data_IF_861799678923
#
_entry.id   IF_861799678923
#
_cell.length_a   1.000
_cell.length_b   1.000
_cell.length_c   1.000
_cell.angle_alpha   90.00
_cell.angle_beta   90.00
_cell.angle_gamma   90.00
#
_symmetry.space_group_name_H-M   'P 1'
#
loop_
_entity.id
_entity.type
_entity.pdbx_description
1 polymer ?
#
# COMPACT_ATOMS: atom_id res chain seq x y z
N UNK A 1 32.62 81.14 26.70
CA UNK A 1 33.67 79.40 26.65
C UNK A 1 32.12 78.04 26.45
N UNK A 2 32.56 77.60 25.35
CA UNK A 2 31.26 77.21 24.87
C UNK A 2 31.64 75.84 24.50
N UNK A 3 30.77 75.03 25.37
CA UNK A 3 30.36 73.25 25.51
C UNK A 3 29.37 72.66 24.17
N UNK A 4 30.31 72.65 22.91
CA UNK A 4 29.26 71.57 22.02
C UNK A 4 29.34 70.24 22.71
N UNK A 5 28.08 69.70 22.61
CA UNK A 5 27.56 68.79 22.71
C UNK A 5 27.36 68.32 21.42
N UNK A 6 27.99 66.80 21.13
CA UNK A 6 27.92 66.31 19.74
C UNK A 6 26.80 65.08 20.39
N UNK A 7 25.84 65.23 19.13
CA UNK A 7 24.33 64.02 19.59
C UNK A 7 25.35 62.70 18.52
N UNK A 8 25.04 61.77 18.78
CA UNK A 8 25.68 60.31 18.09
C UNK A 8 23.95 59.94 17.43
N UNK A 9 23.90 60.01 16.64
CA UNK A 9 22.28 59.05 15.74
C UNK A 9 23.21 57.57 15.80
N UNK A 10 22.39 56.43 16.50
CA UNK A 10 22.60 55.21 16.28
C UNK A 10 21.40 54.91 15.13
N UNK A 11 21.67 54.00 13.61
CA UNK A 11 20.79 53.62 13.09
C UNK A 11 19.76 52.59 13.58
N UNK A 12 18.47 52.49 13.81
CA UNK A 12 17.94 51.29 14.40
C UNK A 12 17.61 50.44 12.89
N UNK A 13 17.75 49.29 13.24
CA UNK A 13 18.14 48.13 11.84
C UNK A 13 16.60 48.00 12.43
N UNK A 14 15.60 47.91 11.41
CA UNK A 14 14.52 47.50 11.73
C UNK A 14 14.35 46.10 10.81
N UNK A 15 14.69 44.91 11.56
CA UNK A 15 14.65 43.26 11.14
C UNK A 15 12.98 43.70 10.86
N UNK A 16 12.86 43.29 9.34
CA UNK A 16 11.60 42.35 9.05
C UNK A 16 11.69 41.19 8.81
N UNK A 17 11.06 40.75 9.86
CA UNK A 17 10.32 39.43 9.92
C UNK A 17 9.61 39.05 9.22
N UNK A 18 9.92 38.36 8.22
CA UNK A 18 8.76 37.85 6.98
C UNK A 18 8.14 36.54 7.63
N UNK A 19 7.29 36.99 8.52
CA UNK A 19 6.62 35.99 8.84
C UNK A 19 6.13 34.73 7.45
N UNK A 20 6.45 34.18 6.73
CA UNK A 20 5.90 33.22 5.69
C UNK A 20 4.84 32.64 6.45
N UNK A 21 3.43 33.22 6.44
CA UNK A 21 2.27 32.76 6.33
C UNK A 21 1.80 31.22 5.42
N UNK A 22 2.20 30.27 5.94
CA UNK A 22 1.57 28.94 5.51
C UNK A 22 0.21 29.19 5.40
N UNK A 23 -0.30 29.97 4.42
CA UNK A 23 -1.49 30.14 4.01
C UNK A 23 -2.40 28.37 4.51
N UNK A 24 -3.27 28.05 4.97
CA UNK A 24 -4.21 27.18 5.17
C UNK A 24 -5.26 26.82 3.76
N UNK A 25 -4.72 26.06 3.00
CA UNK A 25 -5.36 25.71 2.08
C UNK A 25 -6.93 24.87 1.91
N UNK A 26 -7.61 25.87 2.88
CA UNK A 26 -8.88 25.01 2.99
C UNK A 26 -10.13 24.90 1.63
N UNK A 27 -9.91 24.01 0.79
CA UNK A 27 -11.29 23.58 0.15
C UNK A 27 -10.74 24.16 -0.99
N UNK A 28 -9.52 24.74 -1.88
CA UNK A 28 -9.88 25.50 -2.97
C UNK A 28 -9.25 24.08 -3.79
N UNK A 29 -10.19 23.77 -4.96
CA UNK A 29 -9.47 23.19 -6.17
C UNK A 29 -8.11 22.94 -6.33
N UNK A 30 -7.71 21.89 -7.12
CA UNK A 30 -6.39 21.54 -7.10
C UNK A 30 -5.96 22.59 -7.83
N UNK A 31 -4.67 22.82 -7.98
CA UNK A 31 -4.03 24.04 -9.85
C UNK A 31 -3.25 23.08 -10.68
N UNK A 32 -3.49 21.69 -9.96
CA UNK A 32 -2.56 20.81 -10.87
C UNK A 32 -3.61 19.17 -11.34
N UNK A 33 -3.25 18.62 -12.11
CA UNK A 33 -3.88 17.79 -12.78
C UNK A 33 -2.94 16.45 -12.02
N UNK A 34 -3.56 15.40 -11.82
CA UNK A 34 -3.47 14.06 -10.80
C UNK A 34 -3.78 12.88 -11.43
N UNK A 35 -3.38 11.97 -12.22
CA UNK A 35 -3.75 10.60 -12.70
C UNK A 35 -3.45 9.11 -11.68
N UNK A 36 -4.00 8.28 -11.49
CA UNK A 36 -3.90 7.41 -10.36
C UNK A 36 -4.44 5.76 -11.86
N UNK A 37 -3.98 4.69 -11.56
CA UNK A 37 -4.53 4.03 -12.04
C UNK A 37 -4.65 2.55 -10.90
N UNK A 38 -6.32 1.82 -11.24
CA UNK A 38 -6.50 1.11 -10.41
C UNK A 38 -6.95 -0.27 -11.18
N UNK A 39 -7.02 -0.94 -10.36
CA UNK A 39 -7.60 -2.67 -11.10
C UNK A 39 -9.17 -2.67 -10.45
N UNK A 40 -10.02 -3.04 -11.20
CA UNK A 40 -11.38 -3.39 -10.86
C UNK A 40 -11.53 -4.80 -10.84
N UNK A 41 -11.39 -6.17 -10.22
CA UNK A 41 -11.37 -6.68 -9.83
C UNK A 41 -12.21 -7.96 -10.80
N UNK A 42 -13.89 -7.68 -9.91
CA UNK A 42 -14.96 -8.37 -10.53
C UNK A 42 -14.99 -8.04 -12.22
N UNK A 43 -14.85 -7.09 -12.49
CA UNK A 43 -14.98 -6.60 -13.87
C UNK A 43 -14.14 -6.58 -15.00
N UNK A 44 -13.04 -7.34 -14.88
CA UNK A 44 -11.49 -7.32 -15.35
C UNK A 44 -11.14 -6.33 -16.20
N UNK A 45 -11.39 -4.56 -15.69
CA UNK A 45 -10.72 -3.96 -15.51
C UNK A 45 -9.38 -3.22 -15.26
N UNK A 46 -8.82 -2.03 -15.40
CA UNK A 46 -7.93 -1.19 -15.57
C UNK A 46 -8.32 -0.35 -15.52
N UNK A 47 -9.14 1.14 -14.61
CA UNK A 47 -9.35 2.52 -14.55
C UNK A 47 -8.75 2.95 -14.78
N UNK A 48 -8.49 3.89 -15.70
CA UNK A 48 -7.41 5.76 -14.96
C UNK A 48 -8.33 6.50 -14.37
N UNK A 49 -8.04 7.01 -13.31
CA UNK A 49 -9.17 8.20 -12.78
C UNK A 49 -7.98 9.45 -13.26
N UNK A 50 -8.45 10.44 -13.33
CA UNK A 50 -7.72 12.09 -13.10
C UNK A 50 -8.54 12.90 -12.21
N UNK A 51 -7.82 12.99 -11.55
CA UNK A 51 -8.02 14.25 -10.61
C UNK A 51 -7.89 15.97 -11.00
N UNK A 52 -8.57 16.67 -10.82
CA UNK A 52 -7.85 18.02 -10.86
C UNK A 52 -9.27 19.20 -10.96
N UNK A 53 -8.62 20.61 -11.43
CA UNK A 53 -9.72 21.74 -10.75
C UNK A 53 -11.24 21.24 -11.35
N UNK A 54 -11.33 20.41 -12.02
CA UNK A 54 -12.78 20.28 -12.85
C UNK A 54 -13.36 19.01 -12.11
N UNK A 55 -12.97 18.02 -10.53
CA UNK A 55 -13.09 17.07 -9.96
C UNK A 55 -12.37 16.00 -10.41
N UNK A 56 -12.90 14.79 -9.97
CA UNK A 56 -12.68 13.54 -10.71
C UNK A 56 -13.56 13.14 -11.50
N UNK A 57 -12.44 11.85 -12.53
CA UNK A 57 -13.33 11.45 -14.01
C UNK A 57 -12.78 10.57 -13.98
N UNK A 58 -13.05 9.21 -14.67
CA UNK A 58 -12.70 7.61 -14.99
C UNK A 58 -12.59 8.43 -16.59
N UNK A 59 -10.93 8.37 -17.37
CA UNK A 59 -10.59 8.59 -18.34
C UNK A 59 -10.62 7.57 -18.96
N UNK A 60 -10.38 6.35 -18.86
CA UNK A 60 -10.27 5.19 -19.82
C UNK A 60 -10.49 3.59 -18.90
N UNK A 61 -10.87 2.81 -19.43
CA UNK A 61 -11.04 1.96 -19.21
C UNK A 61 -10.31 0.78 -19.97
N UNK A 62 -9.58 -0.58 -19.85
CA UNK A 62 -8.82 -1.38 -19.85
C UNK A 62 -8.86 -2.09 -19.56
N UNK A 63 -9.32 -3.59 -20.78
CA UNK A 63 -9.57 -4.62 -20.23
C UNK A 63 -8.55 -5.47 -19.95
N UNK A 64 -8.49 -6.12 -19.30
CA UNK A 64 -7.27 -6.96 -17.98
C UNK A 64 -7.74 -8.82 -18.95
N UNK A 65 -8.91 -9.19 -19.18
CA UNK A 65 -9.41 -10.39 -19.43
C UNK A 65 -8.42 -11.25 -20.54
N UNK A 66 -7.74 -12.39 -19.91
CA UNK A 66 -6.97 -13.39 -20.68
C UNK A 66 -7.86 -14.42 -21.77
N UNK A 67 -8.54 -14.99 -20.82
CA UNK A 67 -9.54 -15.82 -21.53
C UNK A 67 -11.10 -15.37 -21.29
N UNK A 68 -11.79 -15.35 -22.57
CA UNK A 68 -13.22 -14.76 -22.87
C UNK A 68 -14.17 -15.35 -21.82
N UNK A 69 -13.59 -16.57 -21.34
CA UNK A 69 -14.73 -17.68 -20.87
C UNK A 69 -14.75 -17.32 -19.35
N UNK A 70 -13.95 -16.43 -18.87
CA UNK A 70 -13.51 -17.17 -17.34
C UNK A 70 -12.74 -15.45 -17.06
N UNK A 71 -13.23 -14.83 -15.36
CA UNK A 71 -13.11 -13.99 -14.98
C UNK A 71 -11.18 -13.99 -14.41
N UNK A 72 -10.39 -13.05 -14.95
CA UNK A 72 -8.91 -13.33 -14.89
C UNK A 72 -8.34 -11.91 -13.04
N UNK A 73 -9.82 -11.40 -13.10
CA UNK A 73 -9.57 -11.04 -11.37
C UNK A 73 -8.48 -10.29 -11.38
N UNK A 74 -8.24 -8.79 -12.14
CA UNK A 74 -7.00 -8.45 -11.77
C UNK A 74 -6.81 -7.86 -10.22
N UNK A 75 -5.68 -7.81 -9.03
CA UNK A 75 -5.63 -7.77 -7.94
C UNK A 75 -4.87 -6.52 -7.70
N UNK A 76 -3.38 -6.76 -8.07
CA UNK A 76 -2.76 -5.57 -7.47
C UNK A 76 -2.17 -4.99 -9.23
N UNK A 77 -1.49 -3.67 -8.90
CA UNK A 77 -1.13 -2.65 -9.47
C UNK A 77 0.09 -2.64 -9.03
N UNK A 78 1.55 -2.21 -9.97
CA UNK A 78 2.48 -1.15 -9.49
C UNK A 78 3.02 -0.68 -10.58
N UNK A 79 3.49 0.91 -10.54
CA UNK A 79 3.99 1.13 -11.84
C UNK A 79 5.81 1.16 -11.85
N UNK A 80 6.20 1.04 -12.52
CA UNK A 80 7.79 1.10 -13.25
C UNK A 80 8.28 2.49 -12.31
N UNK A 81 9.79 2.70 -11.78
CA UNK A 81 9.96 4.02 -11.33
C UNK A 81 9.91 5.16 -12.61
N UNK A 82 10.01 4.93 -13.69
CA UNK A 82 10.66 6.07 -14.87
C UNK A 82 8.54 6.03 -15.23
N UNK A 83 7.80 5.35 -14.86
CA UNK A 83 6.43 5.62 -15.07
C UNK A 83 5.99 4.65 -16.79
N UNK A 84 6.97 4.41 -17.24
CA UNK A 84 6.80 4.12 -18.96
C UNK A 84 6.15 2.57 -18.87
N UNK A 85 5.92 1.79 -17.82
CA UNK A 85 5.36 0.34 -17.73
C UNK A 85 4.62 0.23 -16.16
N UNK A 86 3.88 -0.13 -16.09
CA UNK A 86 3.11 -0.87 -15.18
C UNK A 86 2.53 -2.53 -15.33
N UNK A 87 2.64 -3.18 -13.72
CA UNK A 87 2.16 -4.38 -13.92
C UNK A 87 1.13 -4.26 -13.03
N UNK A 88 0.60 -5.37 -13.57
CA UNK A 88 -0.87 -5.89 -13.29
C UNK A 88 -0.64 -7.28 -12.52
N UNK A 89 -1.07 -8.11 -11.42
CA UNK A 89 -1.40 -9.33 -11.26
C UNK A 89 -2.78 -9.71 -11.33
N UNK A 90 -2.22 -10.89 -11.73
CA UNK A 90 -4.21 -11.62 -12.38
C UNK A 90 -4.12 -12.56 -10.84
N UNK A 91 -5.27 -12.47 -10.33
CA UNK A 91 -5.66 -13.52 -8.92
C UNK A 91 -6.07 -14.81 -9.53
N UNK A 92 -7.06 -14.90 -10.21
CA UNK A 92 -8.04 -16.18 -10.53
C UNK A 92 -7.30 -16.72 -11.50
N UNK A 93 -7.41 -17.90 -11.77
CA UNK A 93 -6.93 -19.08 -12.90
C UNK A 93 -5.65 -20.49 -11.44
N UNK A 94 -6.05 -21.20 -11.91
CA UNK A 94 -5.80 -22.54 -11.53
C UNK A 94 -4.97 -23.27 -12.45
N UNK A 95 -3.45 -24.26 -11.92
CA UNK A 95 -3.14 -23.69 -10.55
C UNK A 95 -2.01 -23.04 -10.31
N UNK A 96 -2.11 -21.76 -11.25
CA UNK A 96 -1.08 -20.89 -11.41
C UNK A 96 -2.11 -18.83 -11.92
N UNK A 97 -1.18 -18.12 -11.14
CA UNK A 97 -1.56 -16.69 -11.51
C UNK A 97 -0.44 -16.33 -12.15
N UNK A 98 -0.73 -14.96 -13.04
CA UNK A 98 -0.01 -14.52 -13.67
C UNK A 98 0.25 -12.38 -13.42
N UNK A 99 1.64 -11.96 -14.03
CA UNK A 99 1.62 -10.71 -14.05
C UNK A 99 1.80 -10.20 -15.13
N UNK A 100 1.12 -9.36 -15.85
CA UNK A 100 1.10 -8.71 -16.86
C UNK A 100 1.72 -7.51 -16.63
N UNK A 101 2.80 -7.25 -18.25
CA UNK A 101 3.06 -5.77 -18.00
C UNK A 101 2.88 -5.20 -18.77
N UNK A 102 2.62 -4.05 -19.08
CA UNK A 102 1.86 -2.87 -19.49
C UNK A 102 2.68 -1.64 -20.08
N UNK A 103 2.98 -1.73 -21.16
CA UNK A 103 3.05 -0.23 -21.50
C UNK A 103 2.08 1.20 -21.26
N UNK A 104 2.85 1.78 -20.35
CA UNK A 104 1.43 2.94 -19.98
C UNK A 104 1.48 3.72 -20.85
N UNK A 105 1.97 4.16 -21.90
CA UNK A 105 1.57 5.20 -22.88
C UNK A 105 0.07 4.83 -24.29
N UNK A 106 -0.11 3.17 -24.20
CA UNK A 106 -1.25 2.60 -24.88
C UNK A 106 -1.76 1.74 -24.00
N UNK A 107 -1.53 1.74 -22.99
CA UNK A 107 -1.99 0.29 -22.44
C UNK A 107 -2.43 -0.99 -23.22
N UNK A 108 -1.33 -1.67 -23.31
CA UNK A 108 -1.28 -3.07 -24.03
C UNK A 108 -0.59 -3.89 -23.37
N UNK A 109 0.06 -4.60 -23.49
CA UNK A 109 0.16 -5.41 -22.49
C UNK A 109 1.60 -5.74 -23.35
N UNK A 110 2.52 -6.03 -22.83
CA UNK A 110 3.43 -6.38 -24.14
C UNK A 110 4.37 -7.30 -23.33
N UNK A 111 4.08 -8.23 -22.05
CA UNK A 111 4.91 -9.28 -21.72
C UNK A 111 3.77 -9.98 -20.73
N UNK A 112 4.41 -11.03 -20.60
CA UNK A 112 3.77 -11.89 -19.05
C UNK A 112 4.68 -12.93 -18.46
N UNK A 113 4.59 -12.90 -17.37
CA UNK A 113 5.27 -14.64 -16.58
C UNK A 113 3.71 -14.84 -15.60
N UNK A 114 4.07 -16.36 -15.56
CA UNK A 114 2.91 -17.24 -14.57
C UNK A 114 4.20 -16.79 -13.45
N UNK A 115 2.99 -17.02 -12.61
CA UNK A 115 3.22 -16.79 -10.87
C UNK A 115 2.90 -18.14 -9.75
N UNK A 116 3.11 -18.01 -9.04
CA UNK A 116 2.27 -18.68 -7.95
C UNK A 116 1.02 -18.54 -8.32
N UNK A 117 -0.16 -19.70 -6.72
CA UNK A 117 -1.41 -18.86 -6.96
C UNK A 117 -1.96 -17.98 -6.33
N UNK A 118 -2.76 -17.02 -7.23
CA UNK A 118 -3.26 -15.83 -6.77
C UNK A 118 -2.25 -14.80 -6.17
N UNK A 119 -1.42 -14.23 -6.84
CA UNK A 119 -0.60 -13.02 -6.60
C UNK A 119 -1.69 -12.06 -6.98
N UNK A 120 -1.71 -11.44 -5.27
CA UNK A 120 -2.02 -10.32 -5.14
C UNK A 120 -1.24 -8.71 -4.80
N UNK A 121 -0.57 -8.93 -4.28
CA UNK A 121 0.32 -7.48 -4.50
C UNK A 121 1.29 -7.43 -4.89
N UNK A 122 2.18 -6.28 -5.61
CA UNK A 122 3.11 -6.37 -6.22
C UNK A 122 3.58 -5.05 -6.53
N UNK A 123 4.97 -4.80 -6.05
CA UNK A 123 6.09 -3.72 -5.97
C UNK A 123 7.33 -3.62 -6.76
N UNK A 124 7.83 -3.00 -7.59
CA UNK A 124 9.21 -2.62 -8.08
C UNK A 124 10.07 -2.17 -7.22
N UNK A 125 11.06 -2.74 -7.48
CA UNK A 125 12.46 -1.79 -7.27
C UNK A 125 12.74 -0.24 -7.45
N UNK A 126 13.58 0.34 -6.20
CA UNK A 126 13.62 1.72 -6.74
C UNK A 126 14.83 1.89 -8.52
N UNK A 127 15.24 1.03 -8.68
CA UNK A 127 15.83 0.68 -9.68
C UNK A 127 14.92 0.34 -11.12
N UNK A 128 14.71 -0.27 -10.73
CA UNK A 128 13.18 -0.84 -12.05
C UNK A 128 13.20 -2.00 -12.50
N UNK A 129 14.66 -2.87 -11.68
CA UNK A 129 14.93 -3.97 -12.44
C UNK A 129 14.22 -5.43 -11.97
N UNK A 130 13.64 -5.02 -10.60
CA UNK A 130 12.76 -6.43 -10.16
C UNK A 130 11.40 -6.47 -9.73
N UNK A 131 10.22 -6.97 -10.01
CA UNK A 131 8.97 -7.05 -9.59
C UNK A 131 8.80 -7.96 -8.18
N UNK A 132 8.44 -7.80 -7.75
CA UNK A 132 8.63 -8.85 -6.46
C UNK A 132 6.97 -8.67 -6.31
N UNK A 133 6.29 -9.91 -6.36
CA UNK A 133 4.69 -10.42 -6.23
C UNK A 133 4.54 -11.13 -5.34
N UNK A 134 3.40 -11.29 -4.56
CA UNK A 134 3.25 -11.82 -3.35
C UNK A 134 1.74 -13.05 -3.63
N UNK A 135 2.13 -14.30 -3.88
CA UNK A 135 1.59 -15.36 -3.91
C UNK A 135 0.63 -15.76 -2.81
N UNK A 136 -0.34 -15.00 -2.98
CA UNK A 136 -1.03 -15.16 -1.69
C UNK A 136 -2.07 -16.70 -1.15
N UNK A 137 -2.31 -17.45 -2.40
CA UNK A 137 -2.74 -18.68 -1.89
C UNK A 137 -4.07 -18.68 -1.86
N UNK A 138 -5.08 -17.77 -2.05
CA UNK A 138 -6.46 -17.78 -1.48
C UNK A 138 -7.11 -18.67 -1.62
N UNK A 139 -7.20 -19.33 -2.56
CA UNK A 139 -8.01 -20.59 -2.73
C UNK A 139 -7.29 -21.61 -2.85
N UNK A 140 -5.95 -22.06 -2.70
CA UNK A 140 -5.07 -22.74 -2.27
C UNK A 140 -5.43 -23.79 -1.06
N UNK A 141 -4.88 -24.74 -0.71
CA UNK A 141 -4.40 -25.21 0.28
C UNK A 141 -3.76 -24.62 1.52
N UNK A 142 -4.08 -24.45 2.50
CA UNK A 142 -3.48 -23.33 3.67
C UNK A 142 -2.10 -24.26 4.36
N UNK A 143 -0.98 -23.90 2.94
CA UNK A 143 0.31 -24.43 3.20
C UNK A 143 1.26 -22.77 3.29
N UNK A 144 2.27 -22.88 3.32
CA UNK A 144 3.46 -21.73 3.15
C UNK A 144 3.28 -21.49 1.54
N UNK A 145 3.05 -20.19 1.38
CA UNK A 145 3.23 -19.72 -0.27
C UNK A 145 4.72 -18.69 0.07
N UNK A 146 4.16 -17.89 -1.12
CA UNK A 146 5.90 -17.25 -1.75
C UNK A 146 5.69 -15.95 -1.77
N UNK A 147 6.62 -15.01 -2.34
CA UNK A 147 7.22 -14.27 -2.50
C UNK A 147 7.85 -14.52 -4.43
N UNK A 148 7.40 -14.48 -5.81
CA UNK A 148 7.92 -14.47 -6.70
C UNK A 148 8.99 -13.07 -6.84
N UNK A 149 10.21 -13.45 -7.68
CA UNK A 149 10.77 -12.27 -8.12
C UNK A 149 10.94 -12.48 -9.34
N UNK A 150 10.78 -11.25 -10.61
CA UNK A 150 10.28 -10.92 -11.79
C UNK A 150 11.39 -10.22 -12.15
N UNK A 151 12.33 -10.75 -13.23
CA UNK A 151 12.93 -9.54 -14.11
C UNK A 151 11.55 -8.83 -14.53
N UNK A 152 12.10 -7.56 -14.70
CA UNK A 152 11.13 -6.71 -15.38
C UNK A 152 11.14 -6.14 -16.75
N UNK A 153 12.46 -6.58 -17.18
CA UNK A 153 13.04 -6.24 -18.81
C UNK A 153 12.46 -7.90 -19.81
N UNK A 154 12.75 -8.66 -19.10
CA UNK A 154 12.49 -10.14 -19.72
C UNK A 154 11.45 -10.98 -19.44
N UNK A 155 10.51 -10.42 -18.40
CA UNK A 155 9.22 -11.16 -17.34
C UNK A 155 9.55 -12.40 -17.02
N UNK A 156 10.38 -12.86 -16.83
CA UNK A 156 10.93 -13.89 -16.14
C UNK A 156 11.40 -14.22 -14.64
N UNK A 157 10.64 -15.47 -14.40
CA UNK A 157 10.38 -15.35 -12.45
C UNK A 157 12.34 -15.99 -12.70
N UNK A 158 12.69 -15.14 -11.51
CA UNK A 158 14.38 -15.50 -11.34
C UNK A 158 14.79 -15.93 -9.96
N UNK A 159 13.78 -15.95 -9.17
CA UNK A 159 13.67 -16.20 -7.76
C UNK A 159 11.83 -16.29 -7.25
N UNK A 160 11.75 -17.88 -6.54
CA UNK A 160 10.24 -17.65 -6.04
C UNK A 160 11.09 -17.75 -4.57
N UNK A 161 10.56 -17.08 -2.89
CA UNK A 161 10.85 -17.40 -2.06
C UNK A 161 9.98 -17.52 -0.54
N UNK A 162 9.97 -18.82 -0.73
CA UNK A 162 9.19 -19.35 0.39
C UNK A 162 9.13 -18.65 1.56
N UNK A 163 7.78 -17.74 1.82
CA UNK A 163 7.27 -17.30 3.29
C UNK A 163 6.63 -17.92 4.32
N UNK A 164 5.23 -17.94 4.11
CA UNK A 164 4.29 -18.13 5.28
C UNK A 164 2.70 -17.95 4.72
N UNK A 165 2.07 -18.46 5.29
CA UNK A 165 0.27 -19.39 5.27
C UNK A 165 -0.53 -18.04 4.77
N UNK A 166 -0.90 -17.74 3.87
CA UNK A 166 -1.41 -16.52 3.11
C UNK A 166 -0.57 -14.94 3.17
N UNK A 167 0.87 -14.79 2.60
CA UNK A 167 1.11 -13.87 2.48
C UNK A 167 0.39 -12.82 1.59
N UNK A 168 -0.07 -11.58 1.75
CA UNK A 168 -0.83 -10.85 0.79
C UNK A 168 -0.15 -9.29 0.48
N UNK A 169 -0.55 -8.58 1.87
CA UNK A 169 -0.42 -6.93 1.41
C UNK A 169 1.69 -6.98 1.66
N UNK A 170 2.08 -5.96 0.78
CA UNK A 170 3.49 -5.90 0.96
C UNK A 170 4.15 -4.41 0.18
N UNK A 171 5.69 -4.14 0.61
CA UNK A 171 6.00 -2.83 0.37
C UNK A 171 7.25 -3.24 0.19
N UNK A 172 7.97 -2.78 -0.91
CA UNK A 172 9.85 -2.49 -0.63
C UNK A 172 10.01 -1.59 -0.26
N UNK A 173 10.66 -1.62 0.70
CA UNK A 173 11.57 -0.09 1.19
C UNK A 173 11.91 0.72 0.46
N UNK A 174 12.30 2.42 0.23
CA UNK A 174 12.52 3.57 -0.07
C UNK A 174 14.08 2.96 -0.90
N UNK A 175 14.87 2.35 0.04
CA UNK A 175 16.09 2.37 -0.28
C UNK A 175 16.23 1.32 -1.28
N UNK A 176 15.26 0.07 -1.18
CA UNK A 176 15.14 -1.06 -2.30
C UNK A 176 15.97 -2.00 -1.83
N UNK A 177 16.17 -2.05 -0.76
CA UNK A 177 17.01 -3.26 -0.15
C UNK A 177 16.60 -4.67 0.92
N UNK A 178 15.19 -3.84 0.99
CA UNK A 178 13.94 -4.57 1.79
C UNK A 178 12.94 -4.65 1.45
N UNK A 179 12.08 -6.11 0.93
CA UNK A 179 10.41 -6.03 0.87
C UNK A 179 9.86 -6.65 2.41
N UNK A 180 8.84 -6.00 2.78
CA UNK A 180 8.29 -6.12 4.02
C UNK A 180 6.61 -7.20 3.55
N UNK A 181 6.33 -7.64 4.01
CA UNK A 181 5.32 -8.80 3.41
C UNK A 181 4.35 -9.45 5.16
N UNK A 182 3.16 -9.91 4.82
CA UNK A 182 2.19 -9.67 5.69
C UNK A 182 1.63 -10.70 5.96
N UNK A 183 1.75 -11.73 7.01
CA UNK A 183 1.00 -13.39 7.14
C UNK A 183 0.31 -13.39 7.50
N UNK A 184 -0.98 -13.18 6.74
CA UNK A 184 -2.33 -13.38 7.78
C UNK A 184 -2.66 -14.35 8.26
N UNK A 185 -2.20 -15.52 8.38
CA UNK A 185 -1.89 -16.84 8.56
C UNK A 185 -1.23 -17.45 9.78
N UNK A 186 -0.50 -16.54 10.29
CA UNK A 186 0.92 -16.53 11.11
C UNK A 186 0.72 -15.64 11.98
N UNK A 187 0.36 -14.28 11.97
CA UNK A 187 0.39 -13.63 12.86
C UNK A 187 1.73 -12.59 12.58
N UNK A 188 2.49 -12.75 11.40
CA UNK A 188 3.77 -12.84 11.21
C UNK A 188 4.05 -11.33 9.83
N UNK A 189 5.15 -10.36 10.43
CA UNK A 189 5.72 -9.62 9.42
C UNK A 189 7.14 -10.62 8.74
N UNK A 190 7.00 -10.74 7.53
CA UNK A 190 8.53 -11.39 7.01
C UNK A 190 8.89 -10.13 6.64
N UNK A 191 10.30 -10.27 6.52
CA UNK A 191 11.46 -8.95 5.79
C UNK A 191 12.30 -10.09 4.64
N UNK A 192 12.39 -9.61 3.03
CA UNK A 192 12.81 -10.27 2.57
C UNK A 192 14.01 -9.19 1.79
N UNK A 193 15.48 -9.86 2.20
CA UNK A 193 16.53 -9.22 1.40
C UNK A 193 16.46 -9.34 -0.21
N UNK A 194 16.68 -8.21 -0.74
CA UNK A 194 15.80 -7.77 -2.20
C UNK A 194 17.51 -8.18 -2.99
N UNK A 195 18.85 -8.21 -2.20
CA UNK A 195 19.60 -8.70 -3.06
C UNK A 195 19.83 -10.23 -2.99
N UNK A 196 19.76 -10.48 -1.62
CA UNK A 196 20.07 -12.31 -1.31
C UNK A 196 18.82 -13.21 -2.16
N UNK A 197 17.24 -12.55 -2.66
CA UNK A 197 15.90 -12.92 -2.62
C UNK A 197 15.94 -13.82 -2.04
N UNK A 198 16.26 -13.61 -0.38
CA UNK A 198 15.56 -14.20 0.78
C UNK A 198 15.63 -13.68 2.07
N UNK A 199 14.19 -14.56 2.84
CA UNK A 199 13.73 -14.24 4.30
C UNK A 199 14.95 -13.60 4.93
N UNK A 200 15.29 -12.95 5.42
CA UNK A 200 16.12 -12.55 6.31
C UNK A 200 16.02 -12.29 7.95
N UNK A 201 14.46 -12.04 8.28
CA UNK A 201 13.75 -12.03 9.32
C UNK A 201 12.43 -11.86 9.21
N UNK A 202 12.01 -12.47 10.50
CA UNK A 202 10.29 -12.23 10.57
C UNK A 202 10.09 -11.70 12.09
N UNK A 203 9.30 -11.20 12.34
CA UNK A 203 8.76 -10.17 13.27
C UNK A 203 7.34 -10.67 14.00
N UNK A 204 6.91 -11.79 14.91
CA UNK A 204 5.51 -12.11 15.44
C UNK A 204 4.43 -10.54 15.77
N UNK A 205 3.70 -10.74 15.78
CA UNK A 205 2.46 -9.31 15.97
C UNK A 205 1.57 -9.66 16.60
N UNK A 206 1.49 -11.29 17.26
CA UNK A 206 0.37 -11.39 18.31
C UNK A 206 1.12 -10.95 19.52
N UNK A 207 -0.20 -10.28 20.18
CA UNK A 207 -0.23 -9.28 21.57
C UNK A 207 -0.01 -10.05 22.59
N UNK A 208 1.16 -9.84 23.06
CA UNK A 208 1.75 -10.33 24.33
C UNK A 208 2.67 -11.29 24.02
N UNK A 209 2.97 -11.79 22.45
CA UNK A 209 3.76 -12.96 21.78
C UNK A 209 4.87 -11.86 21.09
N UNK A 210 4.81 -10.86 20.56
CA UNK A 210 6.07 -10.01 20.61
C UNK A 210 7.27 -10.28 20.23
N UNK A 211 7.48 -10.86 19.02
CA UNK A 211 9.19 -11.30 19.20
C UNK A 211 9.65 -11.57 17.92
N UNK A 212 11.11 -11.11 17.22
CA UNK A 212 11.77 -11.24 15.95
C UNK A 212 12.34 -12.92 15.97
N UNK A 213 12.66 -12.93 14.75
CA UNK A 213 13.39 -14.15 14.65
C UNK A 213 14.36 -14.14 13.32
N UNK A 214 14.88 -14.67 13.19
CA UNK A 214 15.98 -15.10 11.68
C UNK A 214 15.07 -16.00 11.00
N UNK A 215 14.99 -15.48 9.79
CA UNK A 215 14.56 -16.38 9.03
C UNK A 215 13.04 -16.49 9.29
N UNK A 216 12.45 -17.54 9.24
CA UNK A 216 11.08 -17.60 9.59
C UNK A 216 11.28 -19.15 10.63
N UNK A 217 10.07 -18.94 11.86
CA UNK A 217 10.25 -19.73 12.79
C UNK A 217 9.40 -20.92 12.62
N UNK A 218 10.08 -22.19 12.91
CA UNK A 218 9.66 -23.14 12.27
C UNK A 218 8.49 -23.43 13.89
N UNK A 219 7.21 -23.33 13.23
CA UNK A 219 6.71 -24.05 14.61
C UNK A 219 6.19 -25.83 14.22
N UNK A 220 6.31 -26.10 15.51
CA UNK A 220 6.49 -27.45 15.66
C UNK A 220 4.73 -27.69 14.82
N UNK A 221 5.03 -28.62 13.86
CA UNK A 221 3.58 -29.44 13.47
C UNK A 221 3.72 -30.45 14.15
N UNK A 222 2.74 -30.41 15.09
CA UNK A 222 2.51 -32.28 15.90
C UNK A 222 1.37 -32.93 14.41
N UNK A 223 2.73 -33.24 14.13
CA UNK A 223 2.39 -34.52 12.26
C UNK A 223 1.24 -35.64 13.56
N UNK A 224 0.09 -35.67 13.20
CA UNK A 224 -0.75 -36.25 12.86
C UNK A 224 -0.99 -37.20 11.94
N UNK A 225 -0.65 -37.80 11.54
CA UNK A 225 -0.84 -38.43 10.01
C UNK A 225 -2.09 -38.74 9.93
N UNK A 226 -2.71 -38.21 8.89
CA UNK A 226 -4.00 -38.65 8.11
C UNK A 226 -5.37 -37.65 8.63
N UNK A 227 -5.00 -36.59 9.10
CA UNK A 227 -6.38 -35.52 8.97
C UNK A 227 -5.72 -34.30 8.31
N UNK A 228 -6.36 -33.91 7.59
CA UNK A 228 -6.61 -32.78 7.02
C UNK A 228 -7.40 -31.54 8.14
N UNK A 229 -6.28 -31.26 9.00
CA UNK A 229 -6.81 -30.38 9.98
C UNK A 229 -7.54 -29.19 9.85
N UNK A 230 -8.25 -28.76 9.79
CA UNK A 230 -9.03 -27.35 9.71
C UNK A 230 -8.03 -26.63 10.43
N UNK A 231 -7.64 -25.79 9.88
CA UNK A 231 -6.75 -24.39 10.18
C UNK A 231 -7.10 -23.70 11.11
N UNK A 232 -6.01 -24.35 12.48
CA UNK A 232 -6.83 -23.18 14.03
C UNK A 232 -6.41 -22.10 14.19
N UNK A 233 -7.39 -21.24 13.37
CA UNK A 233 -7.82 -19.71 13.32
C UNK A 233 -7.61 -19.49 14.94
N UNK A 234 -8.29 -20.04 15.91
CA UNK A 234 -8.04 -20.08 17.14
C UNK A 234 -6.68 -19.10 17.97
N UNK A 235 -5.65 -19.16 17.27
CA UNK A 235 -4.24 -18.67 17.66
C UNK A 235 -4.10 -17.45 16.82
N UNK A 236 -4.38 -17.28 15.82
CA UNK A 236 -4.73 -15.95 15.11
C UNK A 236 -5.13 -14.41 15.76
N UNK A 237 -4.31 -13.70 16.01
CA UNK A 237 -4.71 -12.68 16.74
C UNK A 237 -4.81 -11.16 16.10
N UNK A 238 -4.23 -10.76 15.45
CA UNK A 238 -3.34 -9.87 14.41
C UNK A 238 -4.52 -10.01 12.90
N UNK A 239 -4.11 -11.14 12.33
CA UNK A 239 -3.90 -11.87 10.85
C UNK A 239 -3.75 -10.27 10.04
N UNK A 240 -2.38 -9.88 9.58
CA UNK A 240 -2.00 -8.96 9.15
C UNK A 240 -2.49 -9.20 7.70
N UNK A 241 -2.55 -7.85 7.14
CA UNK A 241 -3.12 -7.44 5.79
C UNK A 241 -2.23 -6.70 4.78
N UNK A 242 -1.42 -5.81 5.75
CA UNK A 242 -0.52 -4.85 4.90
C UNK A 242 0.67 -4.79 5.76
N UNK A 243 1.85 -4.70 4.84
CA UNK A 243 3.18 -4.24 5.82
C UNK A 243 3.31 -2.63 4.78
N UNK A 244 3.65 -1.80 5.36
CA UNK A 244 3.95 -0.57 4.94
C UNK A 244 4.97 -0.08 5.75
N UNK A 245 6.43 -0.13 4.86
CA UNK A 245 7.90 1.04 5.58
C UNK A 245 7.26 2.34 6.03
N UNK A 246 7.96 2.75 6.78
CA UNK A 246 8.46 4.59 6.60
C UNK A 246 8.83 4.90 5.79
N UNK A 247 8.89 6.16 5.44
CA UNK A 247 9.21 7.08 4.18
C UNK A 247 10.92 6.78 4.69
N UNK A 248 11.47 7.45 5.78
CA UNK A 248 12.83 7.47 6.28
C UNK A 248 13.21 5.59 6.50
N UNK A 249 12.51 4.48 6.12
CA UNK A 249 12.94 2.79 6.55
C UNK A 249 13.32 3.31 8.10
N UNK A 250 13.34 3.84 9.02
CA UNK A 250 13.47 3.82 10.62
C UNK A 250 12.38 2.26 10.83
N UNK A 251 11.01 2.74 10.34
CA UNK A 251 9.37 1.82 10.90
C UNK A 251 8.74 0.81 9.78
N UNK A 252 8.26 -0.43 10.24
CA UNK A 252 6.93 -0.74 9.44
C UNK A 252 5.82 -0.92 10.11
N UNK A 253 5.09 -0.13 9.60
CA UNK A 253 3.90 -0.37 10.08
C UNK A 253 2.73 -1.57 9.40
N UNK A 254 1.87 -2.00 10.38
CA UNK A 254 1.33 -3.52 9.91
C UNK A 254 0.03 -3.36 10.45
N UNK A 255 -0.86 -3.53 9.25
CA UNK A 255 -2.08 -3.35 9.52
C UNK A 255 -3.03 -4.68 10.32
N UNK A 256 -3.09 -4.78 11.21
CA UNK A 256 -3.73 -5.66 12.11
C UNK A 256 -5.03 -6.10 11.90
N UNK A 257 -5.83 -6.75 10.94
CA UNK A 257 -7.02 -6.29 10.61
C UNK A 257 -7.72 -7.03 11.77
N UNK A 258 -7.29 -8.23 12.29
CA UNK A 258 -8.54 -8.94 13.37
C UNK A 258 -8.90 -8.16 14.45
N UNK A 259 -7.13 -7.36 15.08
CA UNK A 259 -7.35 -6.87 16.63
C UNK A 259 -7.53 -4.84 16.17
N UNK A 260 -8.03 -4.99 15.23
CA UNK A 260 -8.22 -3.07 14.98
C UNK A 260 -7.22 -2.45 15.27
N UNK A 261 -6.20 -2.93 14.80
CA UNK A 261 -4.89 -1.73 14.87
C UNK A 261 -3.82 -1.57 14.46
N UNK A 262 -3.03 -0.53 13.90
CA UNK A 262 -1.66 -0.68 13.42
C UNK A 262 -0.56 -1.02 14.33
N UNK A 263 0.47 -2.06 13.91
CA UNK A 263 1.29 -2.63 14.88
C UNK A 263 2.37 -1.66 14.11
N UNK A 264 3.37 -0.99 14.81
CA UNK A 264 4.45 -0.27 14.67
C UNK A 264 5.86 -1.17 15.39
N UNK A 265 6.58 -1.60 13.97
CA UNK A 265 8.11 -2.08 14.10
C UNK A 265 9.29 -1.26 13.69
N UNK A 266 10.37 -1.42 15.26
CA UNK A 266 11.45 -0.56 14.37
C UNK A 266 12.08 -1.72 13.67
N UNK A 267 12.91 -0.78 12.31
CA UNK A 267 13.60 -1.77 11.35
C UNK A 267 14.75 -2.29 11.86
N UNK A 268 15.65 -1.39 12.85
CA UNK A 268 17.23 -1.64 13.35
C UNK A 268 16.70 -2.91 14.77
N UNK A 269 15.92 -2.33 15.46
CA UNK A 269 15.77 -3.05 16.55
C UNK A 269 15.25 -4.27 16.84
N UNK A 270 14.57 -4.78 15.54
CA UNK A 270 13.70 -5.43 15.15
C UNK A 270 12.27 -5.76 16.42
N UNK A 271 12.09 -4.80 17.25
CA UNK A 271 11.49 -4.43 18.06
C UNK A 271 9.92 -3.87 18.58
N UNK A 272 8.69 -3.97 18.88
CA UNK A 272 7.69 -3.66 18.86
C UNK A 272 7.73 -1.62 19.39
N UNK A 273 7.40 -0.86 18.98
CA UNK A 273 7.48 0.51 18.92
C UNK A 273 6.37 0.39 19.48
N UNK A 274 5.35 0.58 19.35
CA UNK A 274 3.68 0.80 19.76
C UNK A 274 2.52 -0.11 18.75
N UNK A 275 0.74 -0.21 19.58
CA UNK A 275 0.26 -0.04 18.90
C UNK A 275 -1.02 0.75 18.55
N UNK A 276 -1.07 0.94 17.50
CA UNK A 276 -1.55 2.35 17.08
C UNK A 276 -3.43 1.58 17.16
N UNK A 277 -4.12 1.96 17.77
CA UNK A 277 -5.83 1.48 17.88
C UNK A 277 -6.73 2.40 16.59
N UNK A 278 -7.22 1.23 15.57
CA UNK A 278 -7.74 1.99 14.30
C UNK A 278 -8.71 1.67 14.00
N UNK A 279 -9.37 1.55 12.93
CA UNK A 279 -11.19 1.54 12.48
C UNK A 279 -10.68 -0.12 12.37
N UNK A 280 -12.30 -0.41 12.39
CA UNK A 280 -12.70 -1.53 12.69
C UNK A 280 -12.55 -2.22 11.44
N UNK A 281 -11.67 -3.79 10.80
CA UNK A 281 -10.92 -4.45 9.85
C UNK A 281 -9.67 -3.44 9.09
N UNK A 282 -8.88 -2.60 9.63
CA UNK A 282 -7.34 -2.01 9.21
C UNK A 282 -7.10 -2.88 8.07
N UNK A 283 -6.87 -2.39 6.66
CA UNK A 283 -6.61 -3.09 5.81
C UNK A 283 -5.30 -2.79 5.07
N UNK A 284 -5.37 -1.79 4.35
CA UNK A 284 -3.95 -1.45 3.39
C UNK A 284 -3.72 -0.22 4.16
N UNK A 285 -2.45 0.12 3.87
CA UNK A 285 -1.49 1.36 4.47
C UNK A 285 -1.04 2.08 3.40
N UNK A 286 -0.56 3.80 3.60
CA UNK A 286 -0.19 4.44 2.78
C UNK A 286 0.77 5.25 3.89
N UNK A 287 1.60 6.22 3.44
CA UNK A 287 2.30 6.90 4.12
C UNK A 287 2.81 7.88 3.24
N UNK A 288 2.56 9.33 3.59
CA UNK A 288 3.52 10.42 2.70
C UNK A 288 4.58 10.55 2.66
N UNK A 289 5.58 10.47 1.54
CA UNK A 289 7.29 10.93 1.08
C UNK A 289 7.31 11.64 1.97
N UNK A 290 7.24 12.55 2.75
CA UNK A 290 7.62 13.17 4.24
C UNK A 290 7.67 12.88 5.15
N UNK A 291 7.21 11.63 5.47
CA UNK A 291 6.88 11.03 6.43
C UNK A 291 6.04 11.34 8.01
N UNK A 292 5.09 12.52 7.38
CA UNK A 292 4.31 13.06 8.18
C UNK A 292 3.04 12.51 8.70
N UNK A 293 2.40 12.04 7.71
CA UNK A 293 1.51 11.19 7.78
C UNK A 293 0.98 9.75 7.18
N UNK A 294 0.48 8.76 8.59
CA UNK A 294 -0.29 7.41 7.58
C UNK A 294 -1.29 7.16 7.81
N UNK A 295 -1.68 6.34 6.27
CA UNK A 295 -2.64 6.52 6.21
C UNK A 295 -3.25 5.13 6.36
N UNK A 296 -4.84 4.99 6.28
CA UNK A 296 -5.33 3.22 6.75
C UNK A 296 -6.83 3.43 6.16
N UNK A 297 -6.99 1.72 5.69
CA UNK A 297 -8.44 1.76 4.67
C UNK A 297 -8.75 0.86 6.08
N UNK A 298 -10.09 0.98 6.55
CA UNK A 298 -10.60 0.53 7.23
C UNK A 298 -11.81 -0.19 6.71
N UNK A 299 -12.12 -1.47 6.38
CA UNK A 299 -12.70 -2.38 5.62
C UNK A 299 -13.79 -2.71 6.20
N UNK A 300 -14.00 -2.96 7.20
CA UNK A 300 -15.28 -2.93 7.96
C UNK A 300 -16.02 -1.84 8.46
N UNK A 301 -15.45 -0.91 8.99
CA UNK A 301 -16.12 0.50 9.19
C UNK A 301 -16.39 1.15 8.02
N UNK A 302 -15.96 0.82 6.25
CA UNK A 302 -16.24 1.70 5.74
C UNK A 302 -15.44 3.07 5.71
N UNK A 303 -14.48 3.16 5.96
CA UNK A 303 -13.91 4.59 6.57
C UNK A 303 -12.43 4.42 5.95
N UNK A 304 -11.87 5.94 6.03
CA UNK A 304 -10.64 6.40 6.02
C UNK A 304 -9.91 6.76 6.96
N UNK A 305 -8.70 6.64 7.99
CA UNK A 305 -8.23 6.97 8.97
C UNK A 305 -7.23 7.85 8.37
N UNK A 306 -6.89 8.96 8.66
CA UNK A 306 -5.24 9.32 8.91
C UNK A 306 -4.80 9.61 10.06
N UNK A 307 -3.51 9.50 10.27
CA UNK A 307 -3.00 9.08 11.58
C UNK A 307 -1.94 10.10 11.51
N UNK A 308 -1.40 11.52 12.40
CA UNK A 308 0.11 11.86 12.87
C UNK A 308 1.35 10.75 12.86
N UNK A 309 2.55 10.47 12.38
CA UNK A 309 2.91 9.22 11.82
C UNK A 309 3.76 9.31 12.88
N UNK A 310 4.18 10.49 13.41
CA UNK A 310 5.30 10.95 14.92
C UNK A 310 4.23 10.20 16.28
N UNK A 311 3.39 10.09 16.67
CA UNK A 311 2.05 10.37 17.33
C UNK A 311 1.64 9.23 17.73
N UNK A 312 1.67 8.66 16.25
CA UNK A 312 0.14 7.79 15.93
C UNK A 312 -1.18 8.21 16.56
N UNK A 313 -1.34 9.44 16.64
CA UNK A 313 -2.39 10.00 16.96
C UNK A 313 -3.41 10.14 15.75
N UNK A 314 -4.71 9.21 16.05
CA UNK A 314 -5.81 9.53 14.45
C UNK A 314 -6.07 11.00 14.70
N UNK A 315 -5.73 11.60 13.56
CA UNK A 315 -6.38 13.15 13.26
C UNK A 315 -7.77 13.05 13.16
N UNK A 316 -8.30 12.25 11.72
CA UNK A 316 -9.86 11.82 11.44
C UNK A 316 -9.72 10.62 11.21
N UNK A 317 -11.13 10.24 10.82
CA UNK A 317 -11.71 9.09 10.19
C UNK A 317 -12.76 9.84 9.49
N UNK A 318 -12.90 9.19 7.86
CA UNK A 318 -13.66 9.63 7.15
C UNK A 318 -14.79 8.82 6.76
N UNK A 319 -15.63 8.39 6.86
CA UNK A 319 -16.61 7.41 6.30
C UNK A 319 -16.62 7.87 4.54
N UNK A 320 -16.40 5.78 3.84
CA UNK A 320 -16.72 6.34 2.41
C UNK A 320 -17.84 5.94 2.15
N UNK A 321 -18.12 6.45 1.01
CA UNK A 321 -19.32 6.08 0.19
C UNK A 321 -20.29 4.80 -0.02
N UNK A 322 -18.92 4.25 0.07
CA UNK A 322 -19.64 2.87 -0.35
C UNK A 322 -18.93 1.57 0.52
N UNK A 323 -19.36 0.70 0.99
CA UNK A 323 -18.26 -0.57 2.11
C UNK A 323 -17.45 -1.01 1.29
N UNK A 324 -16.21 -1.74 1.80
CA UNK A 324 -15.20 -2.44 1.43
C UNK A 324 -14.35 -1.78 0.82
N UNK A 325 -13.75 -0.75 1.91
CA UNK A 325 -12.40 0.23 1.72
C UNK A 325 -11.16 -0.84 1.41
N UNK A 326 -10.42 -0.30 0.27
CA UNK A 326 -9.44 -1.28 -0.13
C UNK A 326 -7.98 -1.09 -0.02
N UNK A 327 -7.30 0.29 -1.47
CA UNK A 327 -5.88 0.18 -1.88
C UNK A 327 -6.35 1.92 -1.26
N UNK A 328 -5.05 2.47 -0.53
CA UNK A 328 -4.32 3.60 -0.88
C UNK A 328 -3.33 4.07 -1.46
N UNK A 329 -3.13 5.19 -2.44
CA UNK A 329 -2.13 5.35 -2.48
C UNK A 329 -1.67 7.48 -2.57
N UNK A 330 -0.89 7.76 -2.04
CA UNK A 330 -0.82 9.47 -1.44
C UNK A 330 0.16 9.89 -3.29
N UNK A 331 -0.30 10.88 -3.48
CA UNK A 331 0.14 11.57 -4.16
C UNK A 331 1.60 11.92 -4.18
N UNK A 332 2.86 12.40 -5.18
CA UNK A 332 4.02 12.97 -4.68
C UNK A 332 4.18 14.18 -3.67
N UNK A 333 3.56 15.23 -4.30
CA UNK A 333 3.48 16.40 -3.29
C UNK A 333 2.65 16.13 -1.46
N UNK A 334 2.36 15.28 -1.67
CA UNK A 334 1.56 14.73 -0.29
C UNK A 334 0.23 15.55 -0.17
N UNK A 335 -0.23 16.33 -1.11
CA UNK A 335 -1.37 17.27 -0.98
C UNK A 335 -2.96 16.16 -1.21
N UNK A 336 -2.85 15.31 -1.61
CA UNK A 336 -4.11 14.10 -2.42
C UNK A 336 -3.38 12.77 -1.71
N UNK A 337 -5.11 12.03 -1.22
CA UNK A 337 -4.51 10.71 -1.13
C UNK A 337 -5.61 10.05 -2.03
N UNK A 338 -5.98 9.23 -2.44
CA UNK A 338 -6.92 8.18 -3.46
C UNK A 338 -6.73 6.47 -2.97
N UNK A 339 -8.25 6.54 -2.31
CA UNK A 339 -8.68 5.08 -1.86
C UNK A 339 -9.68 4.83 -2.68
N UNK A 340 -9.53 3.46 -3.12
CA UNK A 340 -10.34 2.95 -3.48
C UNK A 340 -11.47 2.19 -2.51
N UNK A 341 -12.66 2.06 -2.99
CA UNK A 341 -13.72 0.78 -2.50
C UNK A 341 -14.73 0.46 -3.49
N UNK A 342 -14.32 -0.68 -2.49
CA UNK A 342 -15.22 -2.15 -4.01
C UNK A 342 -16.79 -1.62 -4.01
N UNK A 343 -17.57 -1.56 -3.10
CA UNK A 343 -18.63 -1.75 -3.33
C UNK A 343 -19.13 -3.01 -2.64
N UNK A 344 -20.09 -3.48 -2.90
CA UNK A 344 -21.21 -5.19 -2.74
C UNK A 344 -21.80 -5.42 -3.71
N UNK A 345 -21.25 -6.71 -4.03
CA UNK A 345 -22.12 -7.36 -5.35
C UNK A 345 -21.86 -6.07 -6.82
N UNK A 346 -23.05 -5.99 -7.20
CA UNK A 346 -22.92 -5.14 -9.12
C UNK A 346 -22.96 -3.65 -8.55
N UNK A 347 -22.60 -3.45 -7.51
CA UNK A 347 -22.24 -1.99 -7.09
C UNK A 347 -21.03 -1.30 -7.86
N UNK A 348 -21.08 -0.51 -8.53
CA UNK A 348 -19.96 0.26 -9.09
C UNK A 348 -18.81 0.67 -7.69
N UNK A 349 -17.70 0.06 -8.28
CA UNK A 349 -16.51 0.73 -7.01
C UNK A 349 -16.72 2.04 -7.26
N UNK A 350 -15.63 2.59 -6.45
CA UNK A 350 -15.18 4.16 -6.41
C UNK A 350 -14.16 4.54 -6.20
N UNK A 351 -13.40 5.69 -6.44
CA UNK A 351 -12.16 6.33 -5.68
C UNK A 351 -12.66 7.66 -5.34
N UNK A 352 -12.02 7.51 -4.22
CA UNK A 352 -12.50 8.95 -3.13
C UNK A 352 -10.67 9.58 -2.97
N UNK A 353 -10.95 10.70 -3.56
CA UNK A 353 -10.33 12.00 -3.32
C UNK A 353 -10.48 12.61 -2.02
N UNK A 354 -9.24 12.39 -1.24
CA UNK A 354 -8.86 12.89 0.24
C UNK A 354 -7.60 14.25 0.16
N UNK A 355 -7.93 15.39 0.13
CA UNK A 355 -7.28 16.42 0.54
C UNK A 355 -6.48 16.23 1.79
N UNK A 356 -5.21 16.48 2.26
CA UNK A 356 -4.61 15.63 3.50
C UNK A 356 -4.50 17.01 3.93
N UNK A 357 -4.70 18.40 3.73
CA UNK A 357 -4.35 19.58 4.59
C UNK A 357 -5.85 19.52 5.27
N UNK A 358 -6.84 19.37 4.47
CA UNK A 358 -8.11 20.20 5.24
C UNK A 358 -9.05 18.71 6.04
N UNK A 359 -8.48 17.46 5.40
CA UNK A 359 -8.80 15.76 5.49
C UNK A 359 -10.35 15.40 5.36
N UNK A 360 -10.55 16.25 4.19
CA UNK A 360 -11.54 15.80 4.15
C UNK A 360 -11.62 15.30 2.55
N UNK A 361 -12.61 14.19 2.32
CA UNK A 361 -13.01 14.24 0.82
C UNK A 361 -13.44 14.90 0.09
N UNK A 362 -12.57 15.62 -1.17
CA UNK A 362 -12.58 16.21 -1.55
C UNK A 362 -13.53 16.15 -3.20
N UNK A 363 -13.44 15.04 -3.39
CA UNK A 363 -14.08 14.37 -4.63
C UNK A 363 -14.27 12.64 -5.08
N UNK A 364 -15.28 12.33 -5.41
CA UNK A 364 -15.37 11.09 -5.35
C UNK A 364 -16.33 11.18 -6.75
N UNK A 365 -15.80 9.38 -7.54
CA UNK A 365 -16.16 9.25 -8.79
C UNK A 365 -16.10 7.82 -9.15
N UNK A 366 -17.44 7.30 -9.30
CA UNK A 366 -17.97 5.59 -9.69
C UNK A 366 -16.77 5.10 -10.69
N UNK A 367 -16.52 4.08 -10.31
CA UNK A 367 -15.80 2.91 -11.26
C UNK A 367 -16.32 1.91 -11.86
N UNK A 368 -15.58 0.95 -12.60
CA UNK A 368 -16.24 -0.47 -12.48
C UNK A 368 -16.17 -1.19 -11.52
N UNK A 369 -16.97 -2.34 -10.81
CA UNK A 369 -17.03 -3.21 -9.89
C UNK A 369 -15.72 -3.69 -9.56
N UNK A 370 -16.16 -3.39 -7.94
CA UNK A 370 -14.66 -4.52 -7.12
C UNK A 370 -13.12 -3.52 -7.44
N UNK A 371 -13.29 -2.34 -7.24
CA UNK A 371 -11.77 -1.37 -7.18
C UNK A 371 -11.11 -2.18 -6.08
N UNK A 372 -9.99 -2.33 -6.76
CA UNK A 372 -9.01 -2.65 -5.91
C UNK A 372 -7.73 -2.26 -5.67
N UNK A 373 -6.46 -2.34 -6.10
CA UNK A 373 -4.96 -2.31 -6.07
C UNK A 373 -5.46 -0.85 -7.13
N UNK A 374 -4.56 -0.30 -6.37
CA UNK A 374 -4.46 1.56 -6.47
C UNK A 374 -2.85 2.21 -6.61
N UNK A 375 -2.24 2.33 -8.00
CA UNK A 375 -1.05 3.37 -7.72
C UNK A 375 -1.24 4.71 -8.60
N UNK A 376 -0.09 5.20 -8.49
CA UNK A 376 0.06 6.51 -8.84
C UNK A 376 1.10 7.11 -10.26
N UNK A 377 0.13 7.14 -11.09
CA UNK A 377 0.60 7.38 -12.13
C UNK A 377 1.73 8.78 -12.60
N UNK A 378 0.87 9.75 -12.92
CA UNK A 378 1.49 11.02 -12.68
C UNK A 378 0.83 12.46 -12.40
N UNK A 379 1.14 13.31 -12.02
CA UNK A 379 0.65 14.82 -11.89
C UNK A 379 1.70 15.53 -13.07
N UNK A 380 0.02 16.53 -13.27
CA UNK A 380 1.13 17.85 -14.67
C UNK A 380 0.24 18.74 -14.04
#
# INVERSE_FOLDING_TARGET
MNCLRRFTWKPILLCAALTCSMGTRSGEPPTKEYWVKLVCESADRIATVRFGPSGAVVEKTTETRILQSDISGPHGIAFSPDKKNFFVTIGHGRPFGTALKYETATDRVVKQVTLGLFPATADVTPDGNFLFAVNFNLHGDPVPSSVSVVDTNEMVEVARIPTCIMPHGSRISHDGLHQYSACMMNDLLVEIDTEKMKVSRSFRLSAGKEQGYTGIPQEKTEHHEGMTMPMNMAGITCSPTWAQPSSDGSRVYVACNKSNEIVEVDTREWKLVRRIPAGNGVYNLGVTSDGKLLLATNKRDASVSIFDAASGKELARLPTKRKVVHGVVVSPDNLFAFFTVEGIGEQPGTVEVVDLDSKKIVAEVDTPPQAAGIDFWKME
#
